data_IF_014172220346
#
_entry.id   IF_014172220346
#
_cell.length_a   1.000
_cell.length_b   1.000
_cell.length_c   1.000
_cell.angle_alpha   90.00
_cell.angle_beta   90.00
_cell.angle_gamma   90.00
#
_symmetry.space_group_name_H-M   'P 1'
#
loop_
_entity.id
_entity.type
_entity.pdbx_description
1 polymer ?
#
# COMPACT_ATOMS: atom_id res chain seq x y z
N UNK A 1 -45.35 1.81 -2.13
CA UNK A 1 -44.98 2.08 -0.79
C UNK A 1 -43.98 3.68 -1.30
N UNK A 2 -43.75 4.27 -0.41
CA UNK A 2 -42.99 5.49 -1.42
C UNK A 2 -41.27 5.15 -1.06
N UNK A 3 -40.65 6.16 -2.43
CA UNK A 3 -39.27 5.71 -2.11
C UNK A 3 -38.44 6.20 -1.16
N UNK A 4 -38.81 6.41 -0.09
CA UNK A 4 -38.56 6.53 1.17
C UNK A 4 -38.30 5.49 2.21
N UNK A 5 -39.84 4.94 1.91
CA UNK A 5 -40.30 3.35 2.89
C UNK A 5 -39.29 2.34 2.23
N UNK A 6 -38.41 2.40 1.17
CA UNK A 6 -37.68 1.45 0.43
C UNK A 6 -36.23 1.64 0.78
N UNK A 7 -35.59 3.08 1.25
CA UNK A 7 -34.32 3.71 1.67
C UNK A 7 -34.19 3.26 3.14
N UNK A 8 -35.33 3.44 3.62
CA UNK A 8 -35.60 2.94 5.62
C UNK A 8 -35.61 1.96 6.00
N UNK A 9 -36.32 0.72 4.88
CA UNK A 9 -36.06 -0.61 5.35
C UNK A 9 -34.78 -1.12 4.88
N UNK A 10 -34.05 -0.67 4.01
CA UNK A 10 -32.80 -1.28 3.67
C UNK A 10 -32.08 -1.24 4.88
N UNK A 11 -31.39 -2.14 5.45
CA UNK A 11 -30.22 -2.49 6.77
C UNK A 11 -28.66 -2.56 5.79
N UNK A 12 -28.19 -1.72 6.24
CA UNK A 12 -26.28 -1.80 5.56
C UNK A 12 -26.06 -3.24 5.93
N UNK A 13 -25.50 -3.72 4.93
CA UNK A 13 -24.58 -5.24 5.30
C UNK A 13 -23.74 -4.91 6.55
N UNK A 14 -22.95 -5.60 7.32
CA UNK A 14 -22.19 -5.65 8.24
C UNK A 14 -21.18 -5.30 7.46
N UNK A 15 -20.50 -5.61 6.25
CA UNK A 15 -19.21 -5.32 6.00
C UNK A 15 -19.15 -4.07 5.58
N UNK A 16 -20.55 -3.26 4.57
CA UNK A 16 -20.27 -2.39 4.89
C UNK A 16 -20.15 -1.36 6.17
N UNK A 17 -20.57 -1.88 7.01
CA UNK A 17 -20.63 -0.98 8.51
C UNK A 17 -19.37 -0.76 9.00
N UNK A 18 -18.41 -1.98 8.43
CA UNK A 18 -17.18 -2.40 8.94
C UNK A 18 -16.28 -1.57 8.54
N UNK A 19 -16.33 -1.52 6.94
CA UNK A 19 -16.01 -0.77 5.91
C UNK A 19 -15.98 0.80 5.93
N UNK A 20 -17.39 1.40 6.80
CA UNK A 20 -17.08 3.07 6.78
C UNK A 20 -16.42 2.94 8.12
N UNK A 21 -16.62 1.89 8.91
CA UNK A 21 -15.52 2.36 10.82
C UNK A 21 -14.20 2.72 10.23
N UNK A 22 -13.47 1.36 9.31
CA UNK A 22 -12.00 1.67 9.07
C UNK A 22 -11.71 2.43 8.08
N UNK A 23 -12.72 3.28 7.20
CA UNK A 23 -12.32 4.07 6.09
C UNK A 23 -12.09 5.23 7.27
N UNK A 24 -13.39 5.65 8.25
CA UNK A 24 -13.05 7.02 9.09
C UNK A 24 -12.17 6.53 9.80
N UNK A 25 -11.73 5.52 10.47
CA UNK A 25 -9.92 5.27 11.69
C UNK A 25 -8.80 5.62 10.70
N UNK A 26 -9.21 5.13 9.45
CA UNK A 26 -7.86 5.55 8.45
C UNK A 26 -7.25 6.66 8.21
N UNK A 27 -8.40 7.18 7.78
CA UNK A 27 -8.87 8.63 6.48
C UNK A 27 -9.54 9.87 7.48
N UNK A 28 -10.08 9.68 8.71
CA UNK A 28 -10.38 10.90 9.39
C UNK A 28 -11.55 11.24 8.97
N UNK A 29 -12.13 11.96 9.59
CA UNK A 29 -13.69 12.34 9.56
C UNK A 29 -14.27 12.61 8.11
N UNK A 30 -13.78 12.74 7.12
CA UNK A 30 -14.26 12.61 5.72
C UNK A 30 -13.36 11.85 4.67
N UNK A 31 -13.35 10.72 4.61
CA UNK A 31 -13.36 9.71 3.75
C UNK A 31 -13.43 9.91 2.66
N UNK A 32 -14.67 10.23 2.37
CA UNK A 32 -15.23 10.26 1.09
C UNK A 32 -14.94 11.43 0.38
N UNK A 33 -14.40 12.11 1.01
CA UNK A 33 -13.72 13.60 -0.07
C UNK A 33 -12.50 13.30 -0.33
N UNK A 34 -12.06 12.62 0.51
CA UNK A 34 -10.41 12.52 -0.20
C UNK A 34 -10.45 11.35 -1.17
N UNK A 35 -11.04 10.41 -1.21
CA UNK A 35 -10.50 8.85 -2.11
C UNK A 35 -11.60 9.68 -3.06
N UNK A 36 -12.46 10.60 -3.23
CA UNK A 36 -12.60 11.37 -4.52
C UNK A 36 -12.02 12.14 -5.19
N UNK A 37 -10.91 12.94 -4.47
CA UNK A 37 -9.96 13.82 -4.77
C UNK A 37 -8.78 12.77 -5.34
N UNK A 38 -8.34 11.68 -4.58
CA UNK A 38 -7.22 10.42 -5.24
C UNK A 38 -8.00 9.94 -6.60
N UNK A 39 -8.92 10.24 -6.13
CA UNK A 39 -9.48 8.94 -7.70
C UNK A 39 -9.52 9.94 -8.72
N UNK A 40 -9.71 11.34 -8.78
CA UNK A 40 -9.77 12.31 -9.52
C UNK A 40 -8.52 12.83 -10.28
N UNK A 41 -7.04 13.14 -9.23
CA UNK A 41 -6.21 13.06 -9.43
C UNK A 41 -5.48 12.16 -10.10
N UNK A 42 -5.76 10.69 -9.59
CA UNK A 42 -5.29 9.25 -10.62
C UNK A 42 -5.88 9.27 -11.68
N UNK A 43 -7.13 9.83 -12.45
CA UNK A 43 -7.60 9.74 -13.52
C UNK A 43 -7.45 10.76 -14.17
N UNK A 44 -6.59 12.15 -14.07
CA UNK A 44 -5.95 12.80 -14.71
C UNK A 44 -4.58 12.55 -14.59
N UNK A 45 -3.80 11.78 -13.80
CA UNK A 45 -2.27 11.19 -14.28
C UNK A 45 -1.95 11.97 -13.85
N UNK A 46 -2.33 13.00 -13.25
CA UNK A 46 -1.50 13.72 -12.14
C UNK A 46 -0.50 13.40 -11.01
N UNK A 47 0.63 12.67 -11.08
CA UNK A 47 1.15 11.89 -10.44
C UNK A 47 2.07 12.39 -9.21
N UNK A 48 2.26 14.05 -9.57
CA UNK A 48 2.80 14.70 -8.52
C UNK A 48 1.50 15.41 -7.66
N UNK A 49 0.32 15.89 -7.81
CA UNK A 49 -0.56 15.87 -6.63
C UNK A 49 -1.26 14.83 -5.88
N UNK A 50 -1.29 13.45 -7.05
CA UNK A 50 -1.73 12.49 -6.27
C UNK A 50 -0.74 11.79 -5.12
N UNK A 51 0.42 11.82 -5.14
CA UNK A 51 1.64 11.92 -4.30
C UNK A 51 1.64 12.68 -3.22
N UNK A 52 1.42 13.76 -3.45
CA UNK A 52 0.85 14.88 -2.34
C UNK A 52 0.14 14.71 -1.48
N UNK A 53 -0.94 14.27 -1.59
CA UNK A 53 -2.64 14.01 -1.88
C UNK A 53 -2.26 12.58 -0.24
N UNK A 54 -1.14 11.14 -0.69
CA UNK A 54 -1.35 10.60 -0.07
C UNK A 54 -0.28 11.11 1.08
N UNK A 55 0.66 11.95 0.78
CA UNK A 55 1.55 11.93 2.12
C UNK A 55 0.64 12.70 3.39
N UNK A 56 -0.14 13.19 3.28
CA UNK A 56 -1.03 13.86 4.29
C UNK A 56 -1.52 12.85 4.89
N UNK A 57 -1.78 11.40 4.58
CA UNK A 57 -2.24 10.67 5.39
C UNK A 57 -1.31 10.01 5.84
N UNK A 58 0.15 10.41 6.60
CA UNK A 58 1.51 9.94 6.81
C UNK A 58 1.42 8.48 6.88
N UNK A 59 2.44 8.01 7.61
CA UNK A 59 3.45 6.21 7.63
C UNK A 59 2.04 5.73 6.59
N UNK A 60 0.78 5.58 6.43
CA UNK A 60 0.03 4.62 5.47
C UNK A 60 0.27 5.40 3.98
N UNK A 61 -0.15 6.86 3.84
CA UNK A 61 0.09 6.83 2.69
C UNK A 61 1.51 7.24 1.93
N UNK A 62 2.52 6.89 2.93
CA UNK A 62 3.88 6.75 2.40
C UNK A 62 3.70 5.60 1.41
N UNK A 63 3.35 3.98 2.24
CA UNK A 63 3.26 3.01 2.45
C UNK A 63 2.61 3.05 0.59
N UNK A 64 1.14 3.14 0.75
CA UNK A 64 0.89 3.37 -0.56
C UNK A 64 1.50 3.72 -1.95
N UNK A 65 2.51 4.96 -1.88
CA UNK A 65 2.65 5.39 -2.58
C UNK A 65 4.34 4.18 -3.25
N UNK A 66 5.08 3.79 -2.50
CA UNK A 66 5.58 2.77 -2.25
C UNK A 66 5.38 1.61 -3.25
N UNK A 67 4.12 1.09 -2.54
CA UNK A 67 3.08 0.14 -3.15
C UNK A 67 2.97 0.07 -4.79
N UNK A 68 2.56 1.25 -4.66
CA UNK A 68 1.98 2.16 -6.18
C UNK A 68 2.99 2.07 -6.87
N UNK A 69 4.37 2.65 -6.72
CA UNK A 69 5.70 3.04 -7.43
C UNK A 69 6.34 1.47 -8.06
N UNK A 70 6.38 0.48 -7.02
CA UNK A 70 6.87 -0.70 -7.45
C UNK A 70 6.08 -1.38 -8.46
N UNK A 71 4.67 -1.42 -8.35
CA UNK A 71 3.28 -2.42 -8.80
C UNK A 71 3.36 -1.44 -10.44
N UNK A 72 3.67 -0.27 -10.60
CA UNK A 72 3.62 0.45 -11.54
C UNK A 72 4.08 0.44 -12.97
N UNK A 73 5.72 -0.79 -12.79
CA UNK A 73 5.99 -1.49 -13.43
C UNK A 73 6.51 -2.73 -13.49
N UNK A 74 6.36 -3.79 -14.60
CA UNK A 74 6.85 -4.91 -13.92
C UNK A 74 8.52 -5.23 -14.05
N UNK A 75 9.41 -4.08 -14.51
CA UNK A 75 10.80 -4.20 -14.20
C UNK A 75 10.86 -3.81 -12.71
N UNK A 76 10.27 -2.93 -12.18
CA UNK A 76 10.54 -2.83 -10.51
C UNK A 76 9.65 -3.80 -9.92
N UNK A 77 8.67 -4.44 -10.12
CA UNK A 77 8.22 -5.85 -9.46
C UNK A 77 9.64 -7.19 -9.45
N UNK A 78 10.00 -7.21 -10.69
CA UNK A 78 11.25 -8.42 -10.82
C UNK A 78 12.38 -7.68 -10.36
N UNK A 79 12.44 -6.69 -9.90
CA UNK A 79 13.99 -5.96 -9.79
C UNK A 79 13.70 -6.46 -7.90
N UNK A 80 12.32 -5.96 -7.46
CA UNK A 80 12.24 -6.29 -5.80
C UNK A 80 12.47 -7.85 -5.33
N UNK A 81 11.83 -8.56 -6.45
CA UNK A 81 11.92 -9.96 -6.38
C UNK A 81 13.77 -10.53 -6.82
N UNK A 82 14.14 -10.55 -7.62
CA UNK A 82 15.88 -10.78 -7.78
C UNK A 82 16.65 -10.03 -6.66
N UNK A 83 16.51 -8.82 -5.83
CA UNK A 83 16.76 -8.82 -4.96
C UNK A 83 16.26 -9.19 -3.53
N UNK A 84 15.52 -9.28 -3.57
CA UNK A 84 14.95 -10.54 -2.16
C UNK A 84 15.48 -11.78 -2.43
N UNK A 85 15.38 -12.21 -3.43
CA UNK A 85 16.59 -13.92 -3.47
C UNK A 85 17.56 -13.56 -3.44
N UNK A 86 18.44 -12.72 -3.97
CA UNK A 86 19.62 -12.57 -3.44
C UNK A 86 20.13 -12.09 -1.79
N UNK A 87 19.16 -11.96 -0.66
CA UNK A 87 19.59 -12.10 0.61
C UNK A 87 19.13 -13.22 0.84
N UNK A 88 18.73 -13.99 0.14
CA UNK A 88 18.91 -15.82 0.78
C UNK A 88 20.29 -16.50 0.11
N UNK A 89 20.98 -16.33 1.10
CA UNK A 89 22.39 -17.08 0.84
C UNK A 89 22.42 -18.36 2.12
N UNK A 90 22.65 -19.58 1.11
CA UNK A 90 22.97 -20.99 1.47
C UNK A 90 21.87 -21.41 2.92
N UNK A 91 21.52 -20.86 3.93
CA UNK A 91 20.49 -22.31 5.04
C UNK A 91 19.66 -22.01 5.27
N UNK A 92 18.87 -21.84 3.98
CA UNK A 92 17.28 -21.80 3.96
C UNK A 92 16.71 -23.20 2.88
N UNK A 93 17.49 -23.91 3.52
CA UNK A 93 16.71 -25.64 3.07
C UNK A 93 15.75 -26.24 3.83
N UNK A 94 15.50 -25.41 5.03
CA UNK A 94 14.61 -25.73 5.95
C UNK A 94 12.89 -25.07 5.58
N UNK A 95 12.46 -24.19 4.51
CA UNK A 95 11.60 -23.87 4.36
C UNK A 95 10.85 -24.22 3.76
N UNK A 96 9.68 -24.73 3.73
CA UNK A 96 8.28 -26.08 3.64
C UNK A 96 7.97 -25.12 2.05
N UNK A 97 7.26 -25.52 0.69
CA UNK A 97 6.72 -25.37 -0.12
C UNK A 97 5.55 -24.14 0.45
N UNK A 98 4.97 -23.84 1.44
CA UNK A 98 4.35 -23.58 1.92
C UNK A 98 4.47 -22.13 2.37
N UNK A 99 5.76 -21.91 2.69
CA UNK A 99 6.44 -20.71 3.36
C UNK A 99 7.24 -20.43 1.94
N UNK A 100 7.72 -21.15 1.27
CA UNK A 100 8.37 -20.57 -0.49
C UNK A 100 7.12 -19.85 -1.11
N UNK A 101 5.41 -20.22 -0.90
CA UNK A 101 4.29 -19.29 -1.33
C UNK A 101 4.02 -18.56 -0.47
N UNK A 102 4.18 -18.72 0.93
CA UNK A 102 4.22 -17.50 1.75
C UNK A 102 4.79 -16.00 1.36
N UNK A 103 5.72 -16.81 0.37
CA UNK A 103 7.06 -15.29 0.04
C UNK A 103 6.28 -15.05 -1.84
N UNK A 104 4.83 -14.88 -1.53
CA UNK A 104 4.57 -14.01 -2.66
C UNK A 104 5.12 -12.40 -1.96
N UNK A 105 6.63 -12.44 -3.21
CA UNK A 105 7.18 -10.97 -2.87
C UNK A 105 6.43 -9.89 -3.06
N UNK A 106 5.19 -9.92 -4.34
CA UNK A 106 4.64 -9.30 -4.65
C UNK A 106 4.04 -7.96 -3.34
N UNK A 107 3.84 -6.89 -3.62
CA UNK A 107 3.42 -5.80 -2.36
C UNK A 107 2.23 -5.86 -2.89
N UNK A 108 1.13 -5.87 -2.39
CA UNK A 108 -0.34 -5.80 -1.91
C UNK A 108 -0.91 -4.27 -2.35
N UNK A 109 -1.46 -4.04 -3.46
CA UNK A 109 -1.98 -2.93 -3.30
C UNK A 109 -3.48 -2.80 -2.58
N UNK A 110 -3.76 -2.20 -1.65
CA UNK A 110 -5.22 -1.50 -0.87
C UNK A 110 -6.24 -1.42 -2.45
N UNK A 111 -7.19 -1.63 -2.24
CA UNK A 111 -8.84 -1.78 -2.93
C UNK A 111 -9.52 -1.31 -1.88
N UNK A 112 -9.81 0.20 -2.66
CA UNK A 112 -10.99 1.41 -1.42
C UNK A 112 -12.33 0.38 -1.35
N UNK A 113 -12.42 -0.74 -2.18
CA UNK A 113 -14.35 -0.99 -2.19
C UNK A 113 -14.22 -2.27 -1.00
N UNK A 114 -12.89 -3.10 -0.55
CA UNK A 114 -12.28 -4.01 0.26
C UNK A 114 -12.28 -4.06 1.57
N UNK A 115 -12.97 -3.55 2.56
CA UNK A 115 -12.89 -3.32 3.96
C UNK A 115 -11.97 -3.97 4.80
N UNK A 116 -10.80 -5.02 4.16
CA UNK A 116 -9.57 -5.45 5.06
C UNK A 116 -8.48 -4.73 3.72
N UNK A 117 -8.38 -4.28 2.97
CA UNK A 117 -7.50 -4.16 1.68
C UNK A 117 -6.34 -3.25 2.58
N UNK A 118 -6.20 -2.07 2.92
CA UNK A 118 -5.21 -1.43 3.76
C UNK A 118 -4.86 -2.03 4.53
N UNK A 119 -5.44 -2.68 5.13
CA UNK A 119 -4.81 -3.62 6.73
C UNK A 119 -4.01 -4.81 6.01
N UNK A 120 -4.44 -5.31 4.92
CA UNK A 120 -3.55 -6.62 4.09
C UNK A 120 -2.22 -6.03 3.46
N UNK A 121 -2.69 -4.63 2.99
CA UNK A 121 -1.21 -3.87 2.83
C UNK A 121 0.07 -3.65 3.53
N UNK A 122 -0.38 -3.23 4.77
CA UNK A 122 0.35 -2.90 6.14
C UNK A 122 1.40 -4.05 6.43
N UNK A 123 0.12 -5.16 6.44
CA UNK A 123 0.49 -6.38 6.90
C UNK A 123 1.78 -7.22 5.96
N UNK A 124 1.53 -7.24 4.63
CA UNK A 124 2.25 -7.67 4.12
C UNK A 124 3.60 -6.82 3.62
N UNK A 125 3.21 -5.62 3.95
CA UNK A 125 4.83 -4.39 3.72
C UNK A 125 5.52 -5.28 5.35
N UNK A 126 5.27 -5.21 5.86
CA UNK A 126 5.67 -5.59 7.47
C UNK A 126 6.63 -6.39 7.87
N UNK A 127 5.67 -7.73 6.75
CA UNK A 127 6.64 -8.73 7.17
C UNK A 127 7.73 -8.64 5.58
N UNK A 128 7.49 -7.53 4.78
CA UNK A 128 8.90 -7.51 3.73
C UNK A 128 9.53 -6.02 4.23
N UNK A 129 9.79 -5.68 5.31
CA UNK A 129 10.33 -4.31 5.29
C UNK A 129 11.49 -4.13 5.03
N UNK A 130 12.43 -5.40 5.53
CA UNK A 130 13.99 -5.47 4.66
C UNK A 130 14.37 -5.28 3.52
N UNK A 131 13.37 -6.32 2.75
CA UNK A 131 13.17 -5.97 1.41
C UNK A 131 12.70 -4.62 0.63
N UNK A 132 11.91 -3.80 1.44
CA UNK A 132 11.47 -2.92 0.83
C UNK A 132 12.76 -1.80 1.23
N UNK A 133 12.94 -1.54 2.13
CA UNK A 133 14.28 -0.63 2.59
C UNK A 133 15.84 -0.76 1.59
N UNK A 134 16.26 -2.27 1.23
CA UNK A 134 16.81 -2.61 0.64
C UNK A 134 16.83 -2.16 -0.95
N UNK A 135 15.50 -2.72 -1.77
CA UNK A 135 14.97 -2.21 -2.65
C UNK A 135 15.21 -0.72 -3.06
N UNK A 136 14.61 0.01 -1.75
CA UNK A 136 15.11 1.75 -1.88
C UNK A 136 16.04 1.97 -1.76
N UNK A 137 17.23 1.60 -0.98
CA UNK A 137 19.01 1.73 -1.58
C UNK A 137 19.30 1.54 -2.12
N UNK A 138 18.98 0.25 -2.79
CA UNK A 138 19.59 0.20 -4.09
C UNK A 138 19.15 0.78 -5.35
N UNK A 139 18.10 1.59 -5.39
CA UNK A 139 17.44 2.44 -6.39
C UNK A 139 18.12 3.90 -6.40
N UNK A 140 18.31 4.04 -5.00
CA UNK A 140 18.89 5.72 -4.49
C UNK A 140 20.63 5.25 -5.01
N UNK A 141 21.11 4.14 -4.77
CA UNK A 141 22.47 4.11 -5.41
C UNK A 141 22.58 3.82 -6.84
N UNK A 142 21.66 2.73 -7.47
CA UNK A 142 21.89 2.37 -8.56
C UNK A 142 21.31 3.21 -9.82
N UNK A 143 19.85 3.80 -9.96
CA UNK A 143 19.03 4.87 -10.42
C UNK A 143 19.97 5.78 -10.76
N UNK A 144 20.56 5.99 -12.04
CA UNK A 144 20.83 7.75 -12.22
C UNK A 144 19.45 9.07 -12.55
N UNK A 145 18.72 8.09 -13.13
CA UNK A 145 17.19 9.56 -13.31
C UNK A 145 16.45 9.86 -11.92
N UNK A 146 16.15 10.87 -11.51
CA UNK A 146 14.75 10.81 -10.26
C UNK A 146 13.76 9.98 -9.94
N UNK A 147 13.12 10.25 -11.54
CA UNK A 147 11.84 9.23 -12.06
C UNK A 147 12.07 7.78 -11.29
N UNK A 148 13.14 7.33 -11.51
CA UNK A 148 13.60 6.15 -11.23
C UNK A 148 13.69 5.47 -9.73
N UNK A 149 13.45 6.57 -8.86
CA UNK A 149 13.93 6.30 -7.81
C UNK A 149 12.15 6.70 -6.90
N UNK A 150 12.17 6.00 -5.84
CA UNK A 150 11.11 6.48 -4.96
C UNK A 150 11.19 7.55 -4.24
N UNK A 151 10.51 8.82 -4.05
CA UNK A 151 10.82 10.27 -3.91
C UNK A 151 11.07 10.44 -2.00
N UNK A 152 12.01 10.66 -1.88
CA UNK A 152 12.66 10.84 -0.17
C UNK A 152 11.39 10.87 0.64
N UNK A 153 10.37 11.89 -0.10
CA UNK A 153 9.18 12.14 1.20
C UNK A 153 8.43 10.33 1.30
N UNK A 154 8.58 9.52 1.07
CA UNK A 154 7.95 8.25 0.63
C UNK A 154 8.85 7.36 1.51
N UNK A 155 10.16 7.76 1.92
CA UNK A 155 11.18 6.52 3.00
C UNK A 155 10.19 6.68 4.22
N UNK A 156 9.80 5.29 4.26
CA UNK A 156 9.71 4.88 5.57
C UNK A 156 10.71 4.86 6.79
N UNK A 157 10.50 5.73 7.40
CA UNK A 157 11.56 6.02 9.06
C UNK A 157 11.49 4.59 9.92
N UNK A 158 12.04 4.56 10.76
CA UNK A 158 11.64 3.95 11.82
C UNK A 158 10.49 3.87 12.50
N UNK A 159 10.10 5.35 13.17
CA UNK A 159 9.08 6.11 13.55
C UNK A 159 7.55 5.37 12.41
N UNK A 160 7.50 6.12 11.07
CA UNK A 160 6.37 5.40 10.39
C UNK A 160 5.93 3.61 10.42
N UNK A 161 7.29 3.01 10.07
CA UNK A 161 7.54 1.70 10.60
C UNK A 161 6.48 1.13 12.17
N UNK A 162 6.77 1.78 13.15
CA UNK A 162 6.50 1.49 14.23
C UNK A 162 4.55 1.82 14.26
N UNK A 163 4.13 2.94 13.61
CA UNK A 163 3.20 3.64 13.71
C UNK A 163 2.19 2.66 12.87
N UNK A 164 2.56 1.94 11.48
CA UNK A 164 2.46 0.83 10.89
C UNK A 164 1.51 -0.20 11.61
N UNK A 165 2.64 -1.00 12.26
CA UNK A 165 2.50 -1.83 13.40
C UNK A 165 1.83 -1.63 14.66
N UNK A 166 1.42 -0.84 15.12
CA UNK A 166 0.28 -0.64 16.07
C UNK A 166 -1.57 -0.72 16.08
#
# INVERSE_FOLDING_TARGET
MAEEDIRNNRTRCFGHTVNLAARAFLWGEDPDSFEREAFTEAAFQVEERELRLWWKRGAVGKLHNIVWFVRASPQRRELMKSLACSQRDEDDYHLFEEDRAAIDVELMQNNETRWNSTFMMIQHAIRKREQIDHFITYLDTKAAEPRQRVPVQDHLSQQDWLLLAE
#
